data_IF_078538132041
#
_entry.id   IF_078538132041
#
_cell.length_a   1.000
_cell.length_b   1.000
_cell.length_c   1.000
_cell.angle_alpha   90.00
_cell.angle_beta   90.00
_cell.angle_gamma   90.00
#
_symmetry.space_group_name_H-M   'P 1'
#
loop_
_entity.id
_entity.type
_entity.pdbx_description
1 polymer ?
#
# COMPACT_ATOMS: atom_id res chain seq x y z
N UNK A 1 -3.24 12.11 19.97
CA UNK A 1 -2.27 12.82 19.42
C UNK A 1 -0.65 13.22 19.68
N UNK A 2 -0.93 13.04 21.09
CA UNK A 2 0.40 13.51 22.02
C UNK A 2 1.07 12.84 22.27
N UNK A 3 0.85 11.65 22.44
CA UNK A 3 1.75 10.39 22.47
C UNK A 3 2.86 10.23 21.08
N UNK A 4 1.94 10.22 20.39
CA UNK A 4 2.78 9.94 19.25
C UNK A 4 3.48 11.01 18.56
N UNK A 5 3.16 12.38 18.34
CA UNK A 5 3.96 13.27 18.17
C UNK A 5 5.08 13.10 19.26
N UNK A 6 5.13 12.74 20.45
CA UNK A 6 6.15 12.84 21.45
C UNK A 6 6.74 11.23 21.35
N UNK A 7 6.29 10.36 20.44
CA UNK A 7 7.12 9.40 20.30
C UNK A 7 8.14 9.60 19.02
N UNK A 8 7.63 10.47 18.21
CA UNK A 8 8.61 10.78 16.62
C UNK A 8 9.00 12.30 16.91
N UNK A 9 9.75 12.71 17.49
CA UNK A 9 9.86 14.38 17.47
C UNK A 9 10.48 14.68 16.27
N UNK A 10 9.89 16.13 16.04
CA UNK A 10 9.82 16.46 14.49
C UNK A 10 9.20 15.67 13.38
N UNK A 11 7.81 15.07 13.74
CA UNK A 11 7.49 14.83 12.92
C UNK A 11 6.08 15.52 13.36
N UNK A 12 5.21 16.24 12.69
CA UNK A 12 3.70 17.15 13.07
C UNK A 12 2.80 16.03 12.39
N UNK A 13 2.49 14.90 13.04
CA UNK A 13 1.40 14.31 12.68
C UNK A 13 -0.24 15.39 12.23
N UNK A 14 -0.48 16.13 13.15
CA UNK A 14 -1.02 17.17 12.81
C UNK A 14 -1.94 17.59 11.34
N UNK A 15 -0.55 17.55 10.51
CA UNK A 15 -1.32 17.40 9.23
C UNK A 15 -1.76 16.29 8.61
N UNK A 16 -1.47 15.47 9.04
CA UNK A 16 -2.27 14.29 8.52
C UNK A 16 -4.03 14.02 9.05
N UNK A 17 -3.95 14.37 10.05
CA UNK A 17 -5.57 14.50 10.33
C UNK A 17 -5.77 15.22 9.29
N UNK A 18 -6.80 14.49 8.46
CA UNK A 18 -7.53 14.64 7.20
C UNK A 18 -9.07 14.70 8.03
N UNK A 19 -9.56 15.83 8.21
CA UNK A 19 -11.43 15.42 8.39
C UNK A 19 -12.40 15.02 7.64
N UNK A 20 -11.56 14.27 6.34
CA UNK A 20 -12.71 13.36 5.46
C UNK A 20 -12.99 12.16 5.98
N UNK A 21 -14.36 11.87 6.09
CA UNK A 21 -14.26 10.25 7.09
C UNK A 21 -13.60 8.93 5.80
N UNK A 22 -13.42 8.53 6.61
CA UNK A 22 -12.71 7.26 5.35
C UNK A 22 -14.16 6.69 4.75
N UNK A 23 -13.60 6.53 3.50
CA UNK A 23 -14.35 6.26 2.36
C UNK A 23 -14.25 4.60 1.73
N UNK A 24 -14.89 3.60 1.59
CA UNK A 24 -14.96 2.35 1.37
C UNK A 24 -14.01 2.39 0.30
N UNK A 25 -13.98 3.27 -0.30
CA UNK A 25 -13.09 3.34 -1.84
C UNK A 25 -11.20 3.87 -1.68
N UNK A 26 -11.47 4.31 -0.27
CA UNK A 26 -10.24 4.31 0.16
C UNK A 26 -8.86 3.17 0.39
N UNK A 27 -9.82 1.81 1.01
CA UNK A 27 -9.36 0.80 0.94
C UNK A 27 -10.02 -0.44 -0.06
N UNK A 28 -10.50 -0.72 -1.11
CA UNK A 28 -10.94 -1.50 -2.39
C UNK A 28 -10.49 -0.53 -3.64
N UNK A 29 -10.01 0.81 -3.50
CA UNK A 29 -9.16 0.37 -4.98
C UNK A 29 -7.62 0.33 -5.00
N UNK A 30 -7.02 0.57 -3.67
CA UNK A 30 -5.48 -0.02 -3.62
C UNK A 30 -5.50 -1.42 -3.16
N UNK A 31 -6.52 -2.31 -2.81
CA UNK A 31 -6.84 -3.09 -2.67
C UNK A 31 -6.78 -4.10 -4.12
N UNK A 32 -7.68 -3.68 -4.70
CA UNK A 32 -7.59 -3.60 -6.29
C UNK A 32 -6.22 -3.64 -7.22
N UNK A 33 -5.76 -2.27 -7.13
CA UNK A 33 -4.64 -2.09 -7.91
C UNK A 33 -2.95 -3.30 -6.91
N UNK A 34 -2.90 -3.51 -5.64
CA UNK A 34 -2.56 -4.07 -5.69
C UNK A 34 -2.45 -5.70 -6.17
N UNK A 35 -3.65 -6.27 -6.30
CA UNK A 35 -4.84 -7.63 -6.68
C UNK A 35 -3.93 -7.49 -8.12
N UNK A 36 -4.14 -6.53 -8.99
CA UNK A 36 -3.48 -6.55 -10.32
C UNK A 36 -2.03 -6.63 -10.33
N UNK A 37 -1.39 -5.81 -9.53
CA UNK A 37 0.22 -5.53 -9.52
C UNK A 37 0.87 -7.10 -8.89
N UNK A 38 -0.01 -8.01 -8.31
CA UNK A 38 0.52 -9.22 -7.91
C UNK A 38 0.48 -10.14 -8.77
N UNK A 39 -0.80 -10.33 -9.36
CA UNK A 39 -0.92 -10.94 -9.98
C UNK A 39 0.09 -10.80 -11.45
N UNK A 40 0.16 -9.81 -11.92
CA UNK A 40 1.32 -9.59 -13.11
C UNK A 40 2.48 -9.52 -12.76
N UNK A 41 2.95 -9.57 -11.60
CA UNK A 41 4.57 -10.08 -10.92
C UNK A 41 4.45 -11.60 -10.86
N UNK A 42 3.24 -12.00 -10.54
CA UNK A 42 3.08 -14.13 -10.24
C UNK A 42 3.00 -14.13 -12.14
N UNK A 43 2.58 -13.65 -12.97
CA UNK A 43 2.49 -14.28 -14.33
C UNK A 43 4.08 -14.16 -14.79
N UNK A 44 4.93 -12.63 -14.50
CA UNK A 44 6.05 -12.66 -15.25
C UNK A 44 6.92 -13.72 -14.39
N UNK A 45 6.86 -14.05 -13.42
CA UNK A 45 8.12 -15.02 -12.55
C UNK A 45 7.66 -16.41 -12.73
N UNK A 46 6.39 -16.56 -13.18
CA UNK A 46 5.80 -17.93 -13.87
C UNK A 46 6.29 -18.05 -15.36
N UNK A 47 6.57 -17.39 -15.93
CA UNK A 47 6.98 -16.89 -17.28
C UNK A 47 8.74 -17.36 -17.12
N UNK A 48 8.82 -16.54 -16.18
CA UNK A 48 10.65 -16.25 -16.98
C UNK A 48 11.04 -17.92 -16.07
N UNK A 49 10.59 -18.22 -14.79
CA UNK A 49 10.47 -19.72 -14.57
C UNK A 49 10.64 -21.16 -15.98
N UNK A 50 9.67 -20.63 -16.50
CA UNK A 50 9.12 -21.10 -17.73
C UNK A 50 10.02 -21.41 -18.94
N UNK A 51 11.00 -20.05 -18.55
CA UNK A 51 11.83 -19.62 -19.90
C UNK A 51 13.10 -20.20 -19.15
N UNK A 52 13.50 -19.55 -18.42
CA UNK A 52 14.64 -20.16 -17.53
C UNK A 52 15.39 -22.04 -16.77
N UNK A 53 13.67 -22.32 -17.00
CA UNK A 53 14.10 -23.88 -16.61
C UNK A 53 14.02 -24.70 -17.89
N UNK A 54 14.50 -24.00 -18.47
CA UNK A 54 15.00 -25.22 -19.78
C UNK A 54 16.30 -24.59 -20.17
#
# INVERSE_FOLDING_TARGET
MGFMNALFHGLDFSRIQTRRALSWWDVVYPAIVFAVWFFAAGVFFAWLRNRLGK
#
